data_IF_285105887319
#
_entry.id   IF_285105887319
#
_cell.length_a   1.000
_cell.length_b   1.000
_cell.length_c   1.000
_cell.angle_alpha   90.00
_cell.angle_beta   90.00
_cell.angle_gamma   90.00
#
_symmetry.space_group_name_H-M   'P 1'
#
loop_
_entity.id
_entity.type
_entity.pdbx_description
1 polymer ?
#
# COMPACT_ATOMS: atom_id res chain seq x y z
N UNK A 1 23.93 -33.48 -21.58
CA UNK A 1 22.99 -31.91 -21.76
C UNK A 1 21.57 -32.02 -20.98
N UNK A 2 21.43 -33.58 -20.59
CA UNK A 2 19.50 -33.81 -20.51
C UNK A 2 19.82 -34.20 -18.63
N UNK A 3 20.79 -34.04 -17.80
CA UNK A 3 21.20 -33.34 -16.33
C UNK A 3 20.77 -32.25 -15.54
N UNK A 4 21.50 -31.28 -16.48
CA UNK A 4 21.37 -30.34 -16.09
C UNK A 4 20.18 -29.33 -15.49
N UNK A 5 19.27 -29.29 -16.86
CA UNK A 5 18.13 -28.81 -17.16
C UNK A 5 17.13 -29.22 -16.27
N UNK A 6 17.11 -30.73 -15.77
CA UNK A 6 16.28 -31.00 -14.65
C UNK A 6 16.77 -30.27 -12.80
N UNK A 7 18.19 -30.22 -12.83
CA UNK A 7 18.39 -29.83 -11.68
C UNK A 7 17.89 -28.61 -11.59
N UNK A 8 18.21 -27.43 -12.56
CA UNK A 8 18.20 -26.57 -12.60
C UNK A 8 16.80 -26.31 -12.53
N UNK A 9 15.51 -27.07 -12.84
CA UNK A 9 13.76 -26.74 -13.18
C UNK A 9 13.78 -27.11 -11.74
N UNK A 10 14.39 -28.17 -10.74
CA UNK A 10 13.62 -28.23 -9.57
C UNK A 10 14.71 -27.57 -8.64
N UNK A 11 15.44 -26.77 -8.78
CA UNK A 11 16.14 -25.94 -7.93
C UNK A 11 14.76 -24.46 -8.00
N UNK A 12 14.80 -24.51 -9.10
CA UNK A 12 13.36 -23.14 -9.67
C UNK A 12 11.86 -23.56 -8.74
N UNK A 13 11.64 -25.04 -9.46
CA UNK A 13 10.41 -25.65 -8.54
C UNK A 13 10.66 -25.48 -7.18
N UNK A 14 11.76 -25.83 -6.03
CA UNK A 14 11.88 -25.76 -4.96
C UNK A 14 12.24 -24.02 -4.06
N UNK A 15 12.60 -23.36 -5.21
CA UNK A 15 12.86 -21.94 -5.13
C UNK A 15 10.92 -21.23 -4.96
N UNK A 16 10.58 -21.42 -5.61
CA UNK A 16 9.30 -21.34 -5.65
C UNK A 16 8.61 -21.44 -4.68
N UNK A 17 8.38 -22.93 -4.58
CA UNK A 17 7.46 -23.86 -3.39
C UNK A 17 7.85 -22.75 -2.02
N UNK A 18 9.08 -22.48 -2.18
CA UNK A 18 9.87 -21.85 -0.55
C UNK A 18 9.39 -20.36 -0.71
N UNK A 19 8.88 -19.58 -1.97
CA UNK A 19 8.31 -18.19 -1.74
C UNK A 19 6.61 -18.64 -1.78
N UNK A 20 6.28 -19.25 -2.33
CA UNK A 20 4.86 -19.53 -1.90
C UNK A 20 4.47 -19.82 -0.33
N UNK A 21 5.45 -20.57 0.08
CA UNK A 21 5.14 -20.86 1.33
C UNK A 21 5.51 -19.25 2.65
N UNK A 22 6.31 -18.20 1.79
CA UNK A 22 6.52 -17.32 2.67
C UNK A 22 5.39 -15.87 2.33
N UNK A 23 5.01 -15.98 1.28
CA UNK A 23 3.79 -15.74 0.72
C UNK A 23 2.09 -16.16 1.91
N UNK A 24 2.32 -17.52 2.05
CA UNK A 24 1.16 -18.20 2.62
C UNK A 24 1.23 -17.92 4.35
N UNK A 25 2.54 -17.38 4.92
CA UNK A 25 2.66 -17.71 6.29
C UNK A 25 1.56 -16.36 6.64
N UNK A 26 1.31 -16.60 7.70
CA UNK A 26 -0.01 -15.88 8.81
C UNK A 26 0.86 -14.56 9.09
N UNK A 27 0.04 -13.41 9.45
CA UNK A 27 0.68 -12.73 9.88
C UNK A 27 2.12 -12.49 11.14
N UNK A 28 1.92 -13.43 11.91
CA UNK A 28 3.21 -13.91 12.92
C UNK A 28 4.25 -14.29 12.09
N UNK A 29 4.42 -15.24 10.77
CA UNK A 29 5.11 -15.44 10.06
C UNK A 29 5.81 -14.69 8.89
N UNK A 30 5.12 -13.51 8.83
CA UNK A 30 5.94 -13.06 8.25
C UNK A 30 6.89 -11.43 8.68
N UNK A 31 8.06 -11.50 8.27
CA UNK A 31 9.56 -11.29 8.58
C UNK A 31 9.31 -9.80 9.61
N UNK A 32 8.28 -8.60 9.05
CA UNK A 32 8.41 -7.47 9.42
C UNK A 32 7.36 -7.74 10.53
N UNK A 33 6.48 -8.78 11.20
CA UNK A 33 6.08 -8.80 12.21
C UNK A 33 6.99 -9.88 13.41
N UNK A 34 7.63 -10.56 12.67
CA UNK A 34 8.54 -11.54 13.78
C UNK A 34 8.67 -10.86 15.02
N UNK A 35 8.58 -11.57 16.16
CA UNK A 35 8.78 -10.82 17.79
C UNK A 35 7.64 -9.87 18.23
N UNK A 36 6.99 -9.58 17.45
CA UNK A 36 5.74 -8.23 17.90
C UNK A 36 4.57 -8.96 18.05
N UNK A 37 3.96 -8.84 19.13
CA UNK A 37 3.02 -9.28 19.99
C UNK A 37 1.54 -8.65 19.09
N UNK A 38 0.32 -9.32 19.34
CA UNK A 38 -0.88 -9.23 18.52
C UNK A 38 -1.19 -7.54 18.88
N UNK A 39 -1.68 -7.22 20.23
CA UNK A 39 -1.36 -5.75 20.13
C UNK A 39 -0.75 -4.52 19.27
N UNK A 40 0.73 -5.02 20.02
CA UNK A 40 1.73 -3.72 18.84
C UNK A 40 1.00 -4.19 17.48
N UNK A 41 0.50 -5.09 16.98
CA UNK A 41 0.32 -5.35 15.55
C UNK A 41 -0.73 -4.51 15.24
N UNK A 42 -1.58 -4.60 16.44
CA UNK A 42 -3.32 -3.72 16.32
C UNK A 42 -2.65 -1.96 16.47
N UNK A 43 -2.19 -1.68 17.20
CA UNK A 43 -1.50 -0.20 17.52
C UNK A 43 -0.70 0.49 16.31
N UNK A 44 -0.19 -0.15 15.75
CA UNK A 44 0.41 0.31 14.39
C UNK A 44 -0.44 0.21 13.61
N UNK A 45 -1.27 -0.63 13.28
CA UNK A 45 -2.45 -0.85 11.75
C UNK A 45 -3.58 0.15 12.19
N UNK A 46 -3.86 1.12 13.06
CA UNK A 46 -4.43 1.88 13.80
C UNK A 46 -3.63 2.93 13.72
N UNK A 47 -2.88 3.38 13.83
CA UNK A 47 -2.12 4.71 13.50
C UNK A 47 -1.75 4.89 11.97
N UNK A 48 -1.51 3.76 11.14
CA UNK A 48 -1.16 3.97 9.61
C UNK A 48 -2.70 4.12 9.14
N UNK A 49 -3.93 4.31 9.97
CA UNK A 49 -5.56 4.33 9.62
C UNK A 49 -5.67 5.92 9.77
N UNK A 50 -5.37 6.38 11.57
CA UNK A 50 -5.44 7.33 11.76
C UNK A 50 -4.51 8.61 10.70
N UNK A 51 -3.27 8.29 10.51
CA UNK A 51 -2.14 8.73 9.12
C UNK A 51 -2.98 9.30 7.86
N UNK A 52 -3.37 7.70 7.14
CA UNK A 52 -4.34 8.03 6.06
C UNK A 52 -5.50 8.47 6.28
N UNK A 53 -6.52 8.96 7.46
CA UNK A 53 -7.37 9.78 7.09
C UNK A 53 -6.78 11.38 7.45
N UNK A 54 -6.10 11.55 8.09
CA UNK A 54 -5.19 13.27 8.06
C UNK A 54 -5.07 13.47 6.67
N UNK A 55 -4.12 12.40 5.78
CA UNK A 55 -3.92 12.71 4.87
C UNK A 55 -5.12 12.90 3.84
N UNK A 56 -6.36 12.31 3.59
CA UNK A 56 -7.14 11.72 3.10
C UNK A 56 -8.42 13.23 3.36
N UNK A 57 -8.58 14.00 4.45
CA UNK A 57 -8.70 15.11 4.74
C UNK A 57 -8.21 16.10 4.53
N UNK A 58 -7.08 16.26 4.70
CA UNK A 58 -5.87 17.24 3.86
C UNK A 58 -5.82 17.35 2.57
N UNK A 59 -5.86 16.33 1.84
CA UNK A 59 -6.34 16.52 0.34
C UNK A 59 -7.65 16.95 -0.06
N UNK A 60 -8.74 16.19 1.06
CA UNK A 60 -9.89 16.78 0.48
C UNK A 60 -10.19 18.29 0.62
N UNK A 61 -9.05 19.34 1.88
CA UNK A 61 -9.09 20.04 1.93
C UNK A 61 -8.50 21.07 0.75
N UNK A 62 -7.58 20.91 0.42
CA UNK A 62 -6.91 21.16 -0.53
C UNK A 62 -7.42 21.08 -1.57
N UNK A 63 -8.55 19.92 -2.44
CA UNK A 63 -9.32 20.13 -3.14
C UNK A 63 -10.50 20.93 -3.52
N UNK A 64 -10.85 21.04 -2.30
CA UNK A 64 -12.20 22.47 -2.05
C UNK A 64 -11.45 23.88 -2.19
N UNK A 65 -10.53 23.84 -1.35
CA UNK A 65 -10.03 25.06 -1.80
C UNK A 65 -9.45 25.74 -3.40
N UNK A 66 -8.85 24.31 -3.55
CA UNK A 66 -8.84 24.64 -6.07
C UNK A 66 -10.46 24.84 -6.34
N UNK A 67 -11.36 23.92 -6.01
CA UNK A 67 -12.34 24.51 -6.56
C UNK A 67 -12.78 25.76 -6.42
N UNK A 68 -12.98 25.95 -5.41
CA UNK A 68 -13.68 27.41 -4.86
C UNK A 68 -13.11 28.72 -5.12
N UNK A 69 -11.26 28.27 -5.48
CA UNK A 69 -10.51 29.44 -5.98
C UNK A 69 -10.94 29.12 -8.00
N UNK A 70 -11.02 28.14 -7.93
CA UNK A 70 -11.65 28.05 -9.92
C UNK A 70 -13.19 28.90 -10.36
N UNK A 71 -13.78 28.66 -9.16
CA UNK A 71 -15.31 29.12 -9.34
C UNK A 71 -15.96 30.96 -9.13
N UNK A 72 -14.32 31.01 -8.21
CA UNK A 72 -14.19 32.37 -8.05
C UNK A 72 -13.46 33.09 -9.76
N UNK A 73 -12.36 32.42 -10.24
CA UNK A 73 -12.12 32.93 -11.41
C UNK A 73 -13.20 33.31 -12.01
N UNK A 74 -14.06 31.99 -13.00
CA UNK A 74 -15.29 31.88 -13.45
C UNK A 74 -16.22 33.00 -13.30
N UNK A 75 -16.59 33.28 -12.11
CA UNK A 75 -17.32 34.36 -11.71
C UNK A 75 -16.72 35.78 -12.02
N UNK A 76 -15.30 35.54 -11.85
CA UNK A 76 -14.53 37.18 -12.54
C UNK A 76 -14.55 37.28 -13.95
N UNK A 77 -14.67 36.21 -14.54
CA UNK A 77 -14.30 35.98 -16.08
C UNK A 77 -15.87 35.97 -16.94
N UNK A 78 -16.88 36.71 -16.39
CA UNK A 78 -18.14 36.51 -17.17
C UNK A 78 -17.83 37.19 -18.81
N UNK A 79 -17.35 37.04 -19.80
CA UNK A 79 -17.61 37.94 -20.71
C UNK A 79 -18.37 38.61 -21.71
N UNK A 80 -19.66 38.10 -20.94
CA UNK A 80 -20.95 38.49 -21.57
C UNK A 80 -21.87 39.25 -20.14
N UNK A 81 -20.79 40.40 -19.06
CA UNK A 81 -21.49 41.28 -18.42
C UNK A 81 -20.31 42.02 -18.33
#
# INVERSE_FOLDING_TARGET
>A
MTRGNQRDLARAKNAKKLEQQKKAQGAAGKAGNAGVSTENRMSRDADAMRQKQLAAEARKAAEAAAKTGDVKKVQKFDPLK
#
